data_IF_312339719520
#
_entry.id   IF_312339719520
#
_cell.length_a   1.000
_cell.length_b   1.000
_cell.length_c   1.000
_cell.angle_alpha   90.00
_cell.angle_beta   90.00
_cell.angle_gamma   90.00
#
_symmetry.space_group_name_H-M   'P 1'
#
loop_
_entity.id
_entity.type
_entity.pdbx_description
1 polymer ?
#
# COMPACT_ATOMS: atom_id res chain seq x y z
N UNK A 1 0.74 -19.52 6.79
CA UNK A 1 2.02 -19.19 7.96
C UNK A 1 2.22 -17.73 7.58
N UNK A 2 2.47 -16.43 8.44
CA UNK A 2 2.56 -15.05 7.57
C UNK A 2 4.68 -14.73 8.38
N UNK A 3 4.78 -14.24 7.53
CA UNK A 3 6.18 -13.32 7.71
C UNK A 3 6.53 -12.18 8.21
N UNK A 4 6.61 -11.21 9.05
CA UNK A 4 6.90 -9.86 8.59
C UNK A 4 8.09 -9.80 9.17
N UNK A 5 9.05 -8.62 8.34
CA UNK A 5 10.10 -7.87 8.71
C UNK A 5 10.11 -6.78 8.18
N UNK A 6 10.53 -6.22 9.48
CA UNK A 6 10.48 -4.49 9.96
C UNK A 6 12.03 -3.85 9.99
N UNK A 7 11.99 -2.78 10.39
CA UNK A 7 13.33 -2.19 10.41
C UNK A 7 13.11 -0.62 9.65
N UNK A 8 14.04 0.18 9.84
CA UNK A 8 14.51 1.39 8.92
C UNK A 8 14.18 1.14 7.37
N UNK A 9 14.11 2.94 7.02
CA UNK A 9 14.09 3.07 5.66
C UNK A 9 15.56 2.22 4.94
N UNK A 10 15.65 1.91 3.61
CA UNK A 10 17.19 1.63 3.16
C UNK A 10 17.58 0.86 3.32
N UNK A 11 17.45 -0.17 4.58
CA UNK A 11 18.24 -1.24 5.21
C UNK A 11 17.76 -2.67 3.89
N UNK A 12 17.76 -2.75 3.30
CA UNK A 12 17.22 -3.67 2.11
C UNK A 12 16.01 -4.96 2.24
N UNK A 13 15.46 -4.60 3.51
CA UNK A 13 14.09 -5.16 4.08
C UNK A 13 13.22 -5.50 2.52
N UNK A 14 12.70 -4.67 1.90
CA UNK A 14 12.13 -5.05 0.49
C UNK A 14 13.27 -6.36 -0.57
N UNK A 15 14.42 -6.04 -0.31
CA UNK A 15 15.09 -7.06 -1.38
C UNK A 15 15.05 -8.58 -0.82
N UNK A 16 15.19 -8.48 0.83
CA UNK A 16 15.42 -9.29 1.56
C UNK A 16 14.25 -10.20 1.47
N UNK A 17 12.94 -9.34 1.84
CA UNK A 17 11.54 -9.70 1.92
C UNK A 17 11.39 -10.82 0.78
N UNK A 18 11.63 -10.10 -0.53
CA UNK A 18 11.28 -10.83 -1.82
C UNK A 18 12.02 -12.12 -2.31
N UNK A 19 13.05 -11.91 -1.88
CA UNK A 19 13.69 -13.48 -1.97
C UNK A 19 13.76 -14.49 -1.03
N UNK A 20 13.29 -14.39 0.32
CA UNK A 20 12.70 -14.83 1.18
C UNK A 20 11.07 -15.54 0.60
N UNK A 21 10.18 -14.34 0.04
CA UNK A 21 9.18 -15.18 -0.36
C UNK A 21 9.42 -15.84 -1.58
N UNK A 22 9.88 -15.80 -2.77
CA UNK A 22 11.03 -16.61 -4.06
C UNK A 22 10.93 -17.63 -3.52
N UNK A 23 12.05 -17.78 -2.42
CA UNK A 23 12.64 -19.60 -1.83
C UNK A 23 11.84 -19.90 -1.18
N UNK A 24 10.61 -19.71 -0.65
CA UNK A 24 9.39 -20.54 0.13
C UNK A 24 8.08 -20.46 -0.11
N UNK A 25 8.21 -19.76 -1.81
CA UNK A 25 6.67 -19.98 -2.73
C UNK A 25 5.77 -18.86 -1.81
N UNK A 26 5.94 -17.96 -1.27
CA UNK A 26 5.05 -16.65 -0.27
C UNK A 26 5.36 -16.04 -0.87
N UNK A 27 4.20 -15.15 -1.42
CA UNK A 27 3.33 -13.92 -1.34
C UNK A 27 4.04 -12.93 -0.60
N UNK A 28 5.05 -11.54 -1.75
CA UNK A 28 5.29 -10.83 -0.84
C UNK A 28 4.77 -9.05 -0.95
N UNK A 29 4.34 -8.74 0.41
CA UNK A 29 3.31 -7.44 0.25
C UNK A 29 4.42 -6.57 0.82
N UNK A 30 4.11 -5.35 -0.08
CA UNK A 30 5.14 -4.21 0.00
C UNK A 30 3.64 -3.31 1.13
N UNK A 31 3.70 -3.36 2.08
CA UNK A 31 3.33 -2.21 2.44
C UNK A 31 3.46 -0.80 2.26
N UNK A 32 4.27 -0.56 2.31
CA UNK A 32 5.28 0.94 1.32
C UNK A 32 4.17 1.16 0.19
N UNK A 33 4.10 0.41 -0.51
CA UNK A 33 3.35 0.50 -2.31
C UNK A 33 1.67 1.25 -1.86
N UNK A 34 1.11 0.05 -0.43
CA UNK A 34 -0.01 0.13 -0.30
C UNK A 34 -0.55 1.87 0.43
N UNK A 35 0.58 2.07 1.08
CA UNK A 35 0.31 3.84 1.57
C UNK A 35 0.56 4.59 0.36
N UNK A 36 1.44 4.97 -0.73
CA UNK A 36 1.78 5.16 -1.66
C UNK A 36 0.54 5.10 -2.77
N UNK A 37 -0.04 4.42 -2.83
CA UNK A 37 -1.28 4.11 -3.73
C UNK A 37 -2.25 4.67 -3.07
N UNK A 38 -2.89 4.57 -1.72
CA UNK A 38 -3.71 5.93 -1.05
C UNK A 38 -3.10 7.28 -0.98
N UNK A 39 -1.92 7.53 -1.06
CA UNK A 39 -1.14 9.02 -1.53
C UNK A 39 -1.81 9.78 -2.58
N UNK A 40 -1.44 8.58 -3.74
CA UNK A 40 -1.73 9.26 -5.19
C UNK A 40 -3.41 9.32 -5.31
N UNK A 41 -4.58 8.48 -4.89
CA UNK A 41 -5.46 8.60 -5.25
C UNK A 41 -5.99 10.06 -4.32
N UNK A 42 -5.24 10.29 -3.31
CA UNK A 42 -5.77 10.97 -2.36
C UNK A 42 -5.34 12.69 -3.31
N UNK A 43 -4.38 12.68 -3.85
CA UNK A 43 -3.55 13.70 -4.67
C UNK A 43 -4.44 13.86 -5.91
N UNK A 44 -4.61 12.88 -7.07
CA UNK A 44 -5.73 12.88 -7.75
C UNK A 44 -6.79 13.20 -7.76
N UNK A 45 -7.67 12.95 -6.31
CA UNK A 45 -9.32 13.24 -6.15
C UNK A 45 -8.94 14.89 -4.97
N UNK A 46 -8.05 15.39 -5.26
CA UNK A 46 -7.89 16.40 -3.78
C UNK A 46 -8.32 16.24 -3.04
N UNK A 47 -8.04 15.10 -1.79
CA UNK A 47 -9.33 15.02 -0.90
C UNK A 47 -7.98 16.25 0.15
N UNK A 48 -8.92 16.72 1.17
CA UNK A 48 -8.61 17.00 1.67
C UNK A 48 -7.64 16.41 3.06
N UNK A 49 -6.71 16.95 3.83
CA UNK A 49 -6.35 15.70 5.22
C UNK A 49 -6.00 17.20 6.03
N UNK A 50 -6.56 18.02 6.22
CA UNK A 50 -6.98 18.53 7.13
C UNK A 50 -8.58 18.52 8.07
N UNK A 51 -9.17 17.63 7.21
CA UNK A 51 -10.81 17.59 7.92
C UNK A 51 -10.91 16.11 7.29
N UNK A 52 -11.17 15.80 9.09
CA UNK A 52 -11.10 14.06 9.28
C UNK A 52 -11.91 12.86 8.47
N UNK A 53 -13.13 13.98 8.65
CA UNK A 53 -14.50 13.78 7.59
C UNK A 53 -13.86 13.07 6.08
N UNK A 54 -13.68 14.04 5.23
CA UNK A 54 -13.38 13.74 4.08
C UNK A 54 -12.46 12.59 3.88
N UNK A 55 -11.26 12.46 4.76
CA UNK A 55 -10.28 11.18 4.13
C UNK A 55 -10.99 10.04 4.89
N UNK A 56 -12.16 10.01 6.42
CA UNK A 56 -12.74 8.80 5.76
C UNK A 56 -13.89 8.19 5.20
N UNK A 57 -14.14 9.24 4.76
CA UNK A 57 -15.17 9.05 3.60
C UNK A 57 -14.70 8.39 2.52
N UNK A 58 -13.18 9.28 1.93
CA UNK A 58 -12.49 8.46 0.86
C UNK A 58 -12.27 7.45 1.24
N UNK A 59 -11.58 7.26 2.31
CA UNK A 59 -11.28 5.97 2.43
C UNK A 59 -12.39 4.28 2.83
N UNK A 60 -13.41 4.99 2.93
CA UNK A 60 -14.22 4.09 2.81
C UNK A 60 -15.18 3.53 1.57
N UNK A 61 -15.31 4.54 0.53
CA UNK A 61 -15.27 4.68 -1.07
C UNK A 61 -13.97 3.99 -1.78
N UNK A 62 -12.56 3.78 -0.98
CA UNK A 62 -11.70 3.34 -1.70
C UNK A 62 -11.86 2.03 -2.43
N UNK A 63 -11.38 1.70 -3.78
CA UNK A 63 -10.99 0.45 -4.63
C UNK A 63 -9.21 0.67 -4.13
N UNK A 64 -8.68 0.07 -3.65
CA UNK A 64 -7.53 -0.71 -3.57
C UNK A 64 -7.47 -1.92 -4.22
N UNK A 65 -6.58 -2.27 -5.00
CA UNK A 65 -6.64 -3.68 -5.20
C UNK A 65 -4.99 -4.12 -5.20
N UNK A 66 -4.57 -5.30 -4.91
CA UNK A 66 -2.51 -5.93 -5.10
C UNK A 66 -3.12 -7.18 -5.80
N UNK A 67 -2.49 -7.27 -6.57
CA UNK A 67 -2.32 -8.45 -7.70
C UNK A 67 -1.23 -8.81 -7.80
N UNK A 68 -0.91 -10.34 -7.92
CA UNK A 68 0.09 -10.82 -8.10
C UNK A 68 0.52 -11.65 -9.56
N UNK A 69 1.24 -10.62 -10.08
CA UNK A 69 1.13 -11.70 -11.95
C UNK A 69 2.35 -11.75 -12.30
N UNK A 70 2.86 -12.61 -12.43
CA UNK A 70 4.15 -12.93 -12.71
C UNK A 70 5.63 -12.55 -11.99
N UNK A 71 4.95 -12.95 -10.85
CA UNK A 71 6.36 -12.63 -9.88
C UNK A 71 6.20 -11.09 -10.10
N UNK A 72 5.50 -10.05 -9.98
CA UNK A 72 5.13 -8.74 -9.84
C UNK A 72 4.33 -8.41 -9.16
N UNK A 73 4.44 -7.45 -8.32
CA UNK A 73 3.19 -7.16 -7.72
C UNK A 73 2.75 -5.97 -8.59
N UNK A 74 1.47 -6.16 -8.63
CA UNK A 74 0.39 -4.70 -8.99
C UNK A 74 -0.02 -4.22 -8.51
N UNK A 75 -0.47 -3.21 -8.62
CA UNK A 75 -1.40 -2.15 -7.62
C UNK A 75 -2.18 -1.23 -8.34
N UNK A 76 -3.81 -1.55 -8.22
CA UNK A 76 -4.51 -1.13 -9.25
C UNK A 76 -5.34 0.06 -7.85
N UNK A 77 -5.57 1.08 -8.12
CA UNK A 77 -6.83 1.77 -8.10
C UNK A 77 -7.88 1.98 -8.96
N UNK A 78 -8.98 2.04 -8.18
CA UNK A 78 -10.48 1.87 -9.22
C UNK A 78 -9.98 1.21 -10.69
N UNK A 79 -9.56 0.24 -10.20
CA UNK A 79 -9.05 -1.20 -11.54
C UNK A 79 -8.43 -0.52 -12.67
N UNK A 80 -7.45 0.22 -12.12
CA UNK A 80 -6.27 0.93 -12.92
C UNK A 80 -5.27 0.68 -12.48
N UNK A 81 -4.10 -0.32 -13.40
CA UNK A 81 -2.79 -0.14 -12.80
C UNK A 81 -1.95 1.12 -12.80
N UNK A 82 -1.62 1.57 -11.16
CA UNK A 82 -0.92 2.59 -10.90
C UNK A 82 0.51 2.28 -10.30
N UNK A 83 0.86 0.68 -10.40
CA UNK A 83 2.18 0.12 -10.11
C UNK A 83 3.81 1.24 -10.55
N UNK A 84 3.03 2.07 -11.35
CA UNK A 84 4.33 3.24 -11.86
C UNK A 84 4.24 4.48 -11.16
N UNK A 85 2.72 4.96 -11.26
CA UNK A 85 2.10 6.09 -10.78
C UNK A 85 2.49 6.60 -9.11
N UNK A 86 2.57 5.45 -7.97
CA UNK A 86 3.09 5.71 -7.01
C UNK A 86 4.27 6.07 -6.17
N UNK A 87 5.43 5.74 -7.67
CA UNK A 87 7.10 6.24 -6.99
C UNK A 87 6.75 7.30 -7.73
N UNK A 88 6.01 8.03 -8.19
CA UNK A 88 6.28 9.55 -8.50
C UNK A 88 6.78 10.73 -7.77
N UNK A 89 7.77 11.63 -8.06
CA UNK A 89 7.97 12.17 -6.68
C UNK A 89 7.02 13.53 -5.80
N UNK A 90 5.64 13.53 -6.58
CA UNK A 90 4.63 14.54 -5.83
C UNK A 90 4.55 13.11 -4.59
N UNK A 91 3.79 11.86 -5.24
CA UNK A 91 3.67 11.26 -4.22
C UNK A 91 4.67 10.79 -3.52
N UNK A 92 5.83 10.55 -3.53
CA UNK A 92 7.00 10.17 -2.19
C UNK A 92 7.52 11.25 -1.50
N UNK A 93 7.29 12.56 -1.85
CA UNK A 93 6.93 14.16 -1.19
C UNK A 93 5.98 13.84 0.20
N UNK A 94 4.67 13.33 -0.80
CA UNK A 94 3.41 13.31 0.46
C UNK A 94 2.95 12.72 0.93
N UNK A 95 3.92 11.56 0.86
CA UNK A 95 3.27 10.01 1.55
C UNK A 95 3.82 9.83 3.21
N UNK A 96 4.68 10.06 3.87
CA UNK A 96 4.99 11.03 5.30
C UNK A 96 3.59 11.44 5.86
N UNK A 97 3.24 12.36 5.25
CA UNK A 97 2.51 12.93 5.78
C UNK A 97 1.01 12.10 5.87
N UNK A 98 0.51 11.58 4.48
CA UNK A 98 -0.74 10.76 4.39
C UNK A 98 -0.81 9.34 5.34
N UNK A 99 0.51 8.54 5.41
CA UNK A 99 0.81 7.56 6.57
C UNK A 99 0.49 7.90 7.94
N UNK A 100 1.03 9.35 8.55
CA UNK A 100 0.85 9.82 9.40
C UNK A 100 -0.76 9.50 10.21
N UNK A 101 -1.92 9.87 9.19
CA UNK A 101 -2.75 9.57 9.61
C UNK A 101 -3.31 8.34 10.06
N UNK A 102 -3.99 8.62 11.70
CA UNK A 102 -4.92 7.22 11.79
C UNK A 102 -5.65 6.35 11.41
N UNK A 103 -6.61 7.20 10.46
CA UNK A 103 -7.04 6.62 9.89
C UNK A 103 -6.86 6.26 8.70
N UNK A 104 -6.16 6.60 7.93
CA UNK A 104 -5.18 5.72 7.05
C UNK A 104 -4.43 4.57 7.45
N UNK A 105 -3.77 4.23 8.48
CA UNK A 105 -3.28 3.68 9.32
C UNK A 105 -4.22 1.97 9.30
N UNK A 106 -4.78 2.60 10.56
CA UNK A 106 -6.06 1.52 10.77
C UNK A 106 -6.87 1.12 9.35
N UNK A 107 -7.34 1.80 8.21
CA UNK A 107 -7.48 1.22 6.66
C UNK A 107 -6.57 0.05 6.14
N UNK A 108 -5.41 0.82 6.22
CA UNK A 108 -4.70 0.06 5.88
C UNK A 108 -4.23 -1.81 6.18
N UNK A 109 -4.59 -1.41 7.52
CA UNK A 109 -3.89 -2.66 9.09
C UNK A 109 -4.94 -3.45 7.76
N UNK A 110 -6.32 -3.19 8.01
CA UNK A 110 -7.91 -4.11 7.50
C UNK A 110 -7.41 -4.55 6.42
N UNK A 111 -7.08 -3.73 5.64
CA UNK A 111 -6.47 -4.47 4.03
C UNK A 111 -5.29 -5.55 3.89
N UNK A 112 -4.74 -5.05 4.82
CA UNK A 112 -3.31 -6.12 4.73
C UNK A 112 -3.81 -7.52 5.45
N UNK A 113 -4.80 -7.49 6.68
CA UNK A 113 -5.53 -8.79 7.02
C UNK A 113 -6.24 -9.08 6.10
N UNK A 114 -7.56 -8.56 5.48
CA UNK A 114 -8.08 -9.37 4.25
C UNK A 114 -7.51 -9.64 3.16
N UNK A 115 -6.23 -9.23 2.69
CA UNK A 115 -5.28 -9.72 1.98
C UNK A 115 -4.84 -11.44 2.62
N UNK A 116 -4.07 -11.22 3.82
CA UNK A 116 -3.45 -12.37 4.45
C UNK A 116 -4.92 -13.66 4.68
N UNK A 117 -5.92 -13.23 4.94
CA UNK A 117 -7.18 -13.71 5.09
C UNK A 117 -7.62 -14.83 3.35
N UNK A 118 -7.70 -14.04 2.69
CA UNK A 118 -8.21 -14.49 1.49
C UNK A 118 -7.42 -15.21 0.57
N UNK A 119 -7.03 -15.41 1.08
CA UNK A 119 -5.39 -16.62 0.38
C UNK A 119 -5.11 -17.98 1.15
N UNK A 120 -5.98 -18.44 1.92
CA UNK A 120 -5.79 -19.80 2.01
C UNK A 120 -6.33 -20.83 0.66
#
# INVERSE_FOLDING_TARGET
MIIAIDGPAATGKSSTAKAVAEELGFMYLDTGAMYRAVTLAVLEKNISLTHDYDIKSFLASLDLNILYLEKTLVIELDQVDVTKHIRDPKVTAKVSEVSALPSVRKTMVKFQRKLASDKD
#
